data_IF_450994566926
#
_entry.id   IF_450994566926
#
_cell.length_a   1.000
_cell.length_b   1.000
_cell.length_c   1.000
_cell.angle_alpha   90.00
_cell.angle_beta   90.00
_cell.angle_gamma   90.00
#
_symmetry.space_group_name_H-M   'P 1'
#
loop_
_entity.id
_entity.type
_entity.pdbx_description
1 polymer ?
#
# COMPACT_ATOMS: atom_id res chain seq x y z
N UNK A 1 16.42 2.74 46.01
CA UNK A 1 15.99 1.60 45.85
C UNK A 1 15.80 1.80 44.46
N UNK A 2 15.64 0.76 43.51
CA UNK A 2 15.84 0.77 42.62
C UNK A 2 14.49 0.45 41.74
N UNK A 3 13.86 1.29 40.99
CA UNK A 3 12.46 0.89 40.05
C UNK A 3 13.12 -0.06 39.10
N UNK A 4 12.45 -1.31 39.29
CA UNK A 4 12.84 -2.24 37.89
C UNK A 4 11.53 -2.59 38.23
N UNK A 5 10.60 -2.19 36.86
CA UNK A 5 9.75 -2.64 36.53
C UNK A 5 9.87 -3.98 35.38
N UNK A 6 9.36 -4.64 35.00
CA UNK A 6 10.24 -5.88 34.05
C UNK A 6 9.42 -5.72 33.12
N UNK A 7 9.63 -4.41 32.27
CA UNK A 7 8.56 -4.57 31.12
C UNK A 7 9.74 -5.10 29.76
N UNK A 8 9.56 -6.50 29.99
CA UNK A 8 9.97 -6.88 28.88
C UNK A 8 8.42 -7.41 27.71
N UNK A 9 8.56 -6.15 27.27
CA UNK A 9 7.46 -5.64 25.94
C UNK A 9 7.40 -6.73 25.63
N UNK A 10 6.91 -7.70 25.63
CA UNK A 10 6.42 -8.60 24.79
C UNK A 10 5.80 -8.22 23.47
N UNK A 11 6.46 -8.89 22.28
CA UNK A 11 6.84 -7.58 20.91
C UNK A 11 5.09 -7.29 20.72
N UNK A 12 5.03 -6.16 21.07
CA UNK A 12 3.51 -5.66 20.75
C UNK A 12 3.07 -6.15 19.50
N UNK A 13 2.08 -7.17 18.84
CA UNK A 13 1.24 -7.59 17.84
C UNK A 13 0.70 -6.51 17.08
N UNK A 14 0.75 -5.19 17.28
CA UNK A 14 0.73 -4.11 16.69
C UNK A 14 2.26 -3.76 15.85
N UNK A 15 3.15 -3.83 16.58
CA UNK A 15 4.73 -3.07 15.67
C UNK A 15 5.16 -4.29 14.72
N UNK A 16 4.14 -6.18 14.81
CA UNK A 16 4.76 -6.82 14.12
C UNK A 16 3.50 -6.42 12.77
N UNK A 17 2.26 -6.13 13.28
CA UNK A 17 1.80 -5.78 11.63
C UNK A 17 1.99 -4.97 10.86
N UNK A 18 2.96 -3.66 11.69
CA UNK A 18 3.32 -2.48 11.14
C UNK A 18 4.65 -2.75 10.10
N UNK A 19 5.15 -3.26 10.95
CA UNK A 19 6.60 -4.40 10.15
C UNK A 19 6.31 -5.13 8.75
N UNK A 20 5.40 -6.16 9.00
CA UNK A 20 4.63 -6.76 7.62
C UNK A 20 4.33 -5.81 6.60
N UNK A 21 3.18 -4.79 7.13
CA UNK A 21 2.79 -3.78 6.47
C UNK A 21 3.80 -3.35 5.62
N UNK A 22 5.08 -2.42 6.20
CA UNK A 22 5.88 -2.03 5.50
C UNK A 22 7.09 -2.41 4.81
N UNK A 23 7.00 -4.00 4.92
CA UNK A 23 7.42 -4.90 3.46
C UNK A 23 6.12 -5.29 2.64
N UNK A 24 5.71 -5.15 2.36
CA UNK A 24 4.90 -5.07 1.68
C UNK A 24 4.39 -3.89 0.60
N UNK A 25 4.72 -2.82 1.60
CA UNK A 25 4.57 -1.96 0.88
C UNK A 25 5.59 -1.78 -0.27
N UNK A 26 6.83 -1.83 0.74
CA UNK A 26 8.07 -1.78 -0.12
C UNK A 26 8.22 -2.46 -1.31
N UNK A 27 7.55 -3.53 -1.50
CA UNK A 27 7.52 -4.53 -2.14
C UNK A 27 6.45 -4.05 -3.82
N UNK A 28 5.09 -3.40 -3.31
CA UNK A 28 4.15 -2.80 -3.82
C UNK A 28 5.22 -1.75 -4.74
N UNK A 29 5.49 -0.87 -4.05
CA UNK A 29 6.34 0.36 -4.42
C UNK A 29 7.46 0.08 -5.91
N UNK A 30 8.15 -1.24 -5.40
CA UNK A 30 9.14 -1.65 -6.17
C UNK A 30 8.31 -2.37 -7.32
N UNK A 31 7.33 -3.05 -7.67
CA UNK A 31 6.61 -3.62 -8.40
C UNK A 31 5.64 -2.65 -9.17
N UNK A 32 5.15 -1.50 -8.67
CA UNK A 32 4.65 -0.44 -9.70
C UNK A 32 5.20 0.75 -9.22
N UNK A 33 6.30 1.21 -10.01
CA UNK A 33 7.25 2.19 -10.27
C UNK A 33 6.05 3.84 -9.84
N UNK A 34 5.25 3.57 -11.32
CA UNK A 34 4.11 4.50 -11.88
C UNK A 34 3.42 4.72 -10.43
N UNK A 35 2.87 4.20 -9.60
CA UNK A 35 2.16 4.25 -8.62
C UNK A 35 2.62 5.30 -7.28
N UNK A 36 1.74 6.04 -6.66
CA UNK A 36 1.95 6.52 -5.21
C UNK A 36 1.02 5.44 -4.33
N UNK A 37 1.72 4.57 -3.75
CA UNK A 37 1.34 3.48 -3.04
C UNK A 37 1.64 3.41 -1.48
N UNK A 38 0.26 4.10 -0.58
CA UNK A 38 0.41 3.99 1.15
C UNK A 38 -0.82 3.52 1.69
N UNK A 39 -0.32 2.80 3.31
CA UNK A 39 -1.76 2.30 4.00
C UNK A 39 -2.49 3.65 4.61
N UNK A 40 -3.34 4.04 4.41
CA UNK A 40 -4.79 4.68 5.30
C UNK A 40 -4.39 4.29 6.75
N UNK A 41 -4.41 5.16 7.94
CA UNK A 41 -4.41 4.87 8.96
C UNK A 41 -6.01 5.40 9.23
N UNK A 42 -6.25 4.60 10.17
CA UNK A 42 -7.67 4.40 11.07
C UNK A 42 -7.47 5.64 11.87
N UNK A 43 -8.89 6.59 12.57
CA UNK A 43 -8.71 6.98 13.41
C UNK A 43 -8.28 6.63 14.85
N UNK A 44 -8.46 4.98 15.24
CA UNK A 44 -7.84 4.27 16.09
C UNK A 44 -6.37 4.10 15.75
N UNK A 45 -5.64 5.10 15.24
CA UNK A 45 -4.12 4.63 14.71
C UNK A 45 -3.98 3.59 14.03
N UNK A 46 -4.78 2.65 13.88
CA UNK A 46 -4.46 1.40 13.51
C UNK A 46 -4.36 1.29 11.65
N UNK A 47 -3.64 0.45 11.27
CA UNK A 47 -3.62 0.27 9.67
C UNK A 47 -4.60 -0.02 9.02
N UNK A 48 -4.93 0.88 8.00
CA UNK A 48 -6.39 0.44 7.14
C UNK A 48 -5.88 -0.16 5.91
N UNK A 49 -7.39 0.39 4.70
CA UNK A 49 -6.80 -0.26 3.73
C UNK A 49 -5.64 0.56 2.97
N UNK A 50 -5.62 -0.56 2.28
CA UNK A 50 -3.99 -0.11 1.31
C UNK A 50 -4.82 0.59 -0.08
N UNK A 51 -3.74 1.80 -0.34
CA UNK A 51 -4.27 3.20 -1.29
C UNK A 51 -3.59 2.76 -2.51
N UNK A 52 -3.92 2.89 -3.44
CA UNK A 52 -2.57 3.32 -4.64
C UNK A 52 -3.24 4.13 -5.69
N UNK A 53 -2.59 5.59 -5.58
CA UNK A 53 -2.94 6.48 -6.77
C UNK A 53 -1.93 6.33 -7.89
N UNK A 54 -2.52 6.43 -9.41
CA UNK A 54 -1.64 6.64 -10.95
C UNK A 54 -0.86 8.11 -10.45
N UNK A 55 0.30 7.79 -10.39
CA UNK A 55 1.15 9.11 -10.43
C UNK A 55 1.57 10.07 -11.86
N UNK A 56 1.15 9.04 -12.92
CA UNK A 56 1.41 9.82 -14.44
C UNK A 56 -0.06 11.03 -14.69
N UNK A 57 1.15 12.36 -14.33
CA UNK A 57 0.11 12.88 -14.87
C UNK A 57 -0.26 13.33 -16.60
N UNK A 58 0.47 12.66 -17.18
CA UNK A 58 -0.05 12.67 -18.54
C UNK A 58 -1.91 11.68 -19.19
N UNK A 59 -2.04 10.94 -18.04
CA UNK A 59 -3.10 10.28 -18.02
C UNK A 59 -4.09 11.10 -17.79
N UNK A 60 -3.97 12.25 -17.20
CA UNK A 60 -5.14 12.86 -17.31
C UNK A 60 -6.28 12.65 -15.87
N UNK A 61 -6.41 11.49 -15.46
CA UNK A 61 -7.37 11.12 -14.22
C UNK A 61 -6.25 10.42 -13.25
N UNK A 62 -6.45 10.89 -12.03
CA UNK A 62 -5.97 10.07 -10.70
C UNK A 62 -6.47 8.94 -10.59
N UNK A 63 -6.32 7.82 -10.79
CA UNK A 63 -7.00 6.57 -10.85
C UNK A 63 -6.30 6.18 -9.32
N UNK A 64 -7.07 6.36 -8.06
CA UNK A 64 -7.02 5.99 -6.96
C UNK A 64 -7.83 5.05 -6.62
N UNK A 65 -6.72 3.64 -6.36
CA UNK A 65 -7.47 2.24 -6.06
C UNK A 65 -7.49 1.60 -4.54
N UNK A 66 -8.63 1.56 -4.24
CA UNK A 66 -8.56 1.30 -2.36
C UNK A 66 -8.69 0.11 -2.48
N UNK A 67 -8.31 -1.31 -1.23
CA UNK A 67 -8.47 -2.11 -1.00
C UNK A 67 -8.03 -3.02 0.21
N UNK A 68 -8.97 -3.65 0.98
CA UNK A 68 -8.81 -3.60 2.13
C UNK A 68 -7.48 -4.99 2.33
N UNK A 69 -7.56 -5.51 1.30
CA UNK A 69 -6.02 -6.60 1.59
C UNK A 69 -5.24 -6.08 0.40
N UNK A 70 -3.92 -6.22 0.69
CA UNK A 70 -2.55 -6.41 -0.49
C UNK A 70 -2.91 -6.53 -1.59
N UNK A 71 -2.97 -8.06 -1.30
CA UNK A 71 -3.17 -9.19 -2.91
C UNK A 71 -4.26 -8.63 -4.05
N UNK A 72 -5.65 -8.36 -3.10
CA UNK A 72 -6.82 -7.44 -3.89
C UNK A 72 -5.92 -6.43 -4.59
N UNK A 73 -5.03 -5.21 -4.04
CA UNK A 73 -4.49 -4.16 -4.39
C UNK A 73 -3.46 -4.66 -5.69
N UNK A 74 -3.19 -5.57 -5.73
CA UNK A 74 -1.53 -6.09 -6.16
C UNK A 74 -2.79 -6.40 -7.69
N UNK A 75 -3.26 -7.06 -7.70
CA UNK A 75 -4.47 -7.97 -8.80
C UNK A 75 -5.48 -6.47 -9.49
N UNK A 76 -5.70 -5.69 -9.29
CA UNK A 76 -6.34 -4.14 -9.50
C UNK A 76 -4.98 -3.44 -9.81
N UNK A 77 -4.10 -3.42 -9.25
CA UNK A 77 -3.01 -2.78 -10.20
C UNK A 77 -2.33 -3.30 -11.58
N UNK A 78 -2.44 -4.62 -11.12
CA UNK A 78 -1.90 -5.33 -12.56
C UNK A 78 -2.88 -5.42 -13.68
N UNK A 79 -4.30 -5.51 -13.52
CA UNK A 79 -5.63 -5.41 -14.41
C UNK A 79 -5.72 -3.86 -15.13
N UNK A 80 -5.33 -2.83 -14.04
CA UNK A 80 -5.44 -1.42 -14.49
C UNK A 80 -4.13 -1.49 -15.68
N UNK A 81 -2.89 -1.78 -15.24
CA UNK A 81 -1.49 -1.62 -16.44
C UNK A 81 -1.93 -2.35 -17.77
N UNK A 82 -2.70 -3.66 -17.65
CA UNK A 82 -2.72 -4.22 -18.42
C UNK A 82 -4.05 -3.33 -19.32
N UNK A 83 -4.99 -2.66 -18.88
CA UNK A 83 -6.33 -1.55 -19.41
C UNK A 83 -5.34 -0.63 -20.78
N UNK A 84 -4.07 0.15 -19.51
CA UNK A 84 -3.92 1.16 -19.94
C UNK A 84 -2.62 1.20 -20.65
N UNK A 85 -2.14 -0.28 -21.12
CA UNK A 85 -1.31 -0.77 -22.32
C UNK A 85 -2.01 -0.93 -23.52
N UNK A 86 -3.39 -1.78 -23.43
CA UNK A 86 -4.40 -2.11 -24.18
C UNK A 86 -4.56 -0.15 -25.08
N UNK A 87 -5.23 0.69 -24.40
CA UNK A 87 -5.71 1.71 -24.51
C UNK A 87 -4.71 2.59 -25.35
N UNK A 88 -3.42 2.56 -25.16
CA UNK A 88 -2.04 3.24 -25.44
C UNK A 88 -1.92 2.81 -26.63
N UNK A 89 -2.21 1.19 -27.10
CA UNK A 89 -1.94 0.52 -28.63
C UNK A 89 -3.03 1.10 -29.42
N UNK A 90 -4.13 1.60 -29.49
CA UNK A 90 -5.31 1.65 -30.04
C UNK A 90 -5.02 3.24 -30.53
N UNK A 91 -4.13 4.36 -29.75
CA UNK A 91 -3.96 5.38 -30.41
C UNK A 91 -2.77 5.68 -31.30
N UNK A 92 -2.39 4.97 -32.32
CA UNK A 92 -1.84 5.21 -33.03
C UNK A 92 -2.52 4.80 -34.73
#
# INVERSE_FOLDING_TARGET
MSTEWPNQAASNPYETDARAADETLAQLRRDFTGHRIWRAVRWDGRLGDWVASLHDPQAGVDLTVIRSDPAALREALVNEAERARVARVETW
#
